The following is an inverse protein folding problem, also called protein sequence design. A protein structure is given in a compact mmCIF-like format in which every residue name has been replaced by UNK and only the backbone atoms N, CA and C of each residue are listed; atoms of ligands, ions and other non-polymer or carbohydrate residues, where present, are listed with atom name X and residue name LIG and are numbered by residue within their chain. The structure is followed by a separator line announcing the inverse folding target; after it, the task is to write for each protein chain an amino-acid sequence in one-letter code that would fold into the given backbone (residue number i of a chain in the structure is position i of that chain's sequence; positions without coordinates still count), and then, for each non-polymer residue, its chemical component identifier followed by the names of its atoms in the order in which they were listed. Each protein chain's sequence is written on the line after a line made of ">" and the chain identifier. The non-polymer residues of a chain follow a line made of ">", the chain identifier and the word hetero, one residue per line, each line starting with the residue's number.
data_IF_779714739751
#
_entry.id   IF_779714739751
#
_cell.length_a   1.000
_cell.length_b   1.000
_cell.length_c   1.000
_cell.angle_alpha   90.00
_cell.angle_beta   90.00
_cell.angle_gamma   90.00
#
_symmetry.space_group_name_H-M   'P 1'
#
loop_
_entity.id
_entity.type
_entity.pdbx_description
1 polymer ?
#
# COMPACT_ATOMS: atom_id res chain seq x y z
N UNK A 1 -11.44 -3.95 6.24
CA UNK A 1 -12.80 -2.75 6.82
C UNK A 1 -13.71 -2.52 6.18
N UNK A 2 -15.06 -2.61 6.33
CA UNK A 2 -16.01 -1.69 6.17
C UNK A 2 -15.11 -0.28 6.25
N UNK A 3 -14.70 0.52 5.71
CA UNK A 3 -14.67 2.10 6.04
C UNK A 3 -16.35 2.47 5.44
N UNK A 4 -16.49 2.52 7.04
CA UNK A 4 -17.80 2.90 7.33
C UNK A 4 -18.88 4.03 6.98
N UNK A 5 -19.45 4.52 5.78
CA UNK A 5 -20.24 5.55 5.58
C UNK A 5 -20.06 6.08 7.51
N UNK A 6 -21.12 4.95 8.06
CA UNK A 6 -21.91 5.17 9.21
C UNK A 6 -20.96 5.85 10.35
N UNK A 7 -19.43 5.31 10.00
CA UNK A 7 -18.23 5.81 10.73
C UNK A 7 -18.30 7.31 10.73
N UNK A 8 -17.99 7.54 9.27
CA UNK A 8 -17.67 9.28 8.86
C UNK A 8 -18.83 10.15 9.08
N UNK A 9 -20.04 9.35 9.02
CA UNK A 9 -21.38 10.09 9.25
C UNK A 9 -21.60 10.62 11.17
N UNK A 10 -20.69 9.13 11.44
CA UNK A 10 -21.57 9.58 12.58
C UNK A 10 -20.05 10.37 13.80
N UNK A 11 -18.98 10.54 12.69
CA UNK A 11 -18.26 11.36 13.53
C UNK A 11 -18.05 12.41 12.77
N UNK A 12 -18.86 12.69 11.55
CA UNK A 12 -19.20 14.42 11.02
C UNK A 12 -20.20 14.74 11.74
N UNK A 13 -21.12 14.62 11.85
CA UNK A 13 -22.27 14.39 12.97
C UNK A 13 -21.96 15.16 14.54
N UNK A 14 -20.95 14.42 15.41
CA UNK A 14 -20.53 14.85 16.73
C UNK A 14 -19.51 16.17 16.17
N UNK A 15 -18.26 16.39 15.20
CA UNK A 15 -17.57 17.57 15.00
C UNK A 15 -18.58 18.63 14.61
N UNK A 16 -19.78 18.29 14.05
CA UNK A 16 -19.84 19.58 13.50
C UNK A 16 -21.26 19.94 14.71
N UNK A 17 -21.60 19.22 15.96
CA UNK A 17 -22.78 19.63 16.63
C UNK A 17 -21.36 20.28 17.77
N UNK A 18 -20.09 19.73 18.33
CA UNK A 18 -18.94 20.25 18.76
C UNK A 18 -19.03 21.83 18.53
N UNK A 19 -18.44 22.12 17.06
CA UNK A 19 -18.10 22.97 16.41
C UNK A 19 -19.20 24.45 16.37
N UNK A 20 -20.66 23.99 16.46
CA UNK A 20 -21.68 24.81 16.61
C UNK A 20 -21.66 25.17 18.78
N UNK A 21 -21.21 24.21 19.17
CA UNK A 21 -20.97 24.03 20.76
C UNK A 21 -20.06 25.50 20.98
N UNK A 22 -18.94 25.70 20.30
CA UNK A 22 -17.66 26.50 20.07
C UNK A 22 -17.98 27.92 19.51
N UNK A 23 -19.39 28.30 18.65
CA UNK A 23 -19.67 29.03 18.21
C UNK A 23 -19.56 29.63 16.47
N UNK A 24 -19.36 28.15 16.12
CA UNK A 24 -19.25 28.25 14.49
C UNK A 24 -20.93 27.95 13.98
N UNK A 25 -20.58 28.94 12.61
CA UNK A 25 -22.51 29.05 12.36
C UNK A 25 -22.55 28.05 11.21
N UNK A 26 -23.96 27.29 11.73
CA UNK A 26 -24.31 25.68 10.65
C UNK A 26 -23.83 25.75 8.97
N UNK A 27 -24.20 27.50 8.13
CA UNK A 27 -23.64 27.66 7.23
C UNK A 27 -22.19 28.12 6.61
N UNK A 28 -21.62 27.80 8.25
CA UNK A 28 -20.05 28.37 7.77
C UNK A 28 -19.50 27.05 7.71
N UNK A 29 -20.18 26.05 7.61
CA UNK A 29 -19.38 24.73 7.93
C UNK A 29 -19.51 24.02 6.45
N UNK A 30 -18.87 23.66 5.83
CA UNK A 30 -18.42 23.14 4.86
C UNK A 30 -18.23 21.55 4.13
N UNK A 31 -18.92 20.20 4.18
CA UNK A 31 -18.82 19.10 3.74
C UNK A 31 -18.12 19.64 2.32
N UNK A 32 -17.24 18.43 2.11
CA UNK A 32 -16.63 17.65 1.08
C UNK A 32 -15.67 19.21 0.58
N UNK A 33 -14.81 19.94 1.59
CA UNK A 33 -14.22 21.12 0.43
C UNK A 33 -13.04 20.68 -0.15
N UNK A 34 -13.51 21.24 -0.95
CA UNK A 34 -12.33 21.33 -2.30
C UNK A 34 -11.62 22.18 -2.32
N UNK A 35 -9.75 21.97 -1.55
CA UNK A 35 -8.71 22.64 -1.73
C UNK A 35 -8.11 23.00 -3.36
N UNK A 36 -8.85 24.28 -3.91
CA UNK A 36 -7.87 24.40 -5.19
C UNK A 36 -6.96 24.64 -5.37
N UNK A 37 -6.04 24.07 -6.33
CA UNK A 37 -4.51 24.09 -6.14
C UNK A 37 -4.09 23.33 -7.57
N UNK A 38 -3.45 24.79 -8.64
CA UNK A 38 -3.18 24.45 -10.13
C UNK A 38 -3.05 22.84 -10.54
N UNK A 39 -3.07 22.38 -9.85
CA UNK A 39 -1.93 20.48 -10.28
C UNK A 39 -3.32 19.61 -9.54
N UNK A 40 -2.81 19.69 -8.29
CA UNK A 40 -3.85 18.81 -7.59
C UNK A 40 -5.07 19.28 -6.83
N UNK A 41 -6.05 18.10 -6.63
CA UNK A 41 -6.94 18.88 -6.20
C UNK A 41 -7.44 18.10 -4.67
N UNK A 42 -6.97 18.63 -3.49
CA UNK A 42 -7.42 18.16 -1.85
C UNK A 42 -8.53 18.66 -1.12
N UNK A 43 -8.97 17.08 -0.95
CA UNK A 43 -10.71 17.37 -0.59
C UNK A 43 -10.20 17.00 1.11
N UNK A 44 -10.91 18.32 2.00
CA UNK A 44 -11.03 17.67 3.13
C UNK A 44 -12.79 17.29 3.50
N UNK A 45 -12.76 16.89 4.56
CA UNK A 45 -14.03 15.96 4.95
C UNK A 45 -14.40 17.35 5.79
N UNK A 46 -14.35 18.27 6.31
CA UNK A 46 -15.34 19.57 6.71
C UNK A 46 -14.36 20.62 6.68
N UNK A 47 -15.00 21.52 6.08
CA UNK A 47 -13.90 23.12 6.49
C UNK A 47 -15.04 24.06 6.66
N UNK A 48 -14.18 24.31 7.94
CA UNK A 48 -15.36 26.17 8.89
C UNK A 48 -14.63 26.94 7.80
N UNK A 49 -15.36 27.95 7.66
CA UNK A 49 -15.15 29.46 6.53
C UNK A 49 -15.72 30.73 7.72
N UNK A 50 -15.36 31.53 7.61
CA UNK A 50 -15.80 33.24 8.03
C UNK A 50 -16.67 33.21 6.77
N UNK A 51 -17.57 34.73 6.91
CA UNK A 51 -18.48 35.18 6.71
C UNK A 51 -18.12 35.41 5.06
N UNK A 52 -16.66 35.79 4.97
CA UNK A 52 -16.34 36.59 3.57
C UNK A 52 -15.53 35.09 2.84
N UNK A 53 -15.84 33.84 3.30
CA UNK A 53 -15.55 32.80 2.32
C UNK A 53 -13.71 32.41 2.66
N UNK A 54 -13.23 32.86 3.81
CA UNK A 54 -11.50 32.60 4.19
C UNK A 54 -11.87 31.46 5.03
N UNK A 55 -11.15 30.36 4.88
CA UNK A 55 -10.63 29.26 5.55
C UNK A 55 -10.08 29.36 7.32
N UNK A 56 -11.29 29.13 7.92
CA UNK A 56 -10.67 29.37 9.25
C UNK A 56 -10.22 28.17 9.55
N UNK A 57 -10.67 26.36 9.88
CA UNK A 57 -10.30 25.81 10.20
C UNK A 57 -10.63 24.41 8.80
N UNK A 58 -9.65 23.39 8.83
CA UNK A 58 -9.71 22.18 7.47
C UNK A 58 -10.02 21.10 8.41
N UNK A 59 -10.73 19.64 8.28
CA UNK A 59 -10.69 18.88 9.50
C UNK A 59 -10.88 17.51 8.06
N UNK A 60 -10.22 16.71 8.53
CA UNK A 60 -10.09 15.43 8.14
C UNK A 60 -10.15 13.53 9.01
N UNK A 61 -11.35 13.43 8.70
CA UNK A 61 -11.51 12.41 9.36
C UNK A 61 -11.08 10.62 9.03
N UNK A 62 -10.49 10.63 10.34
CA UNK A 62 -9.43 9.00 10.11
C UNK A 62 -10.50 8.25 11.63
N UNK A 63 -9.71 6.66 11.05
CA UNK A 63 -10.22 6.13 12.42
C UNK A 63 -8.52 6.00 13.12
N UNK A 64 -9.21 5.99 14.96
CA UNK A 64 -7.53 5.75 15.37
C UNK A 64 -6.58 4.90 15.10
N UNK A 65 -7.52 3.58 14.63
CA UNK A 65 -5.95 2.72 13.43
C UNK A 65 -5.44 3.39 12.29
N UNK A 66 -6.00 4.28 11.66
CA UNK A 66 -5.69 4.85 10.38
C UNK A 66 -4.61 5.87 10.74
N UNK A 67 -5.00 6.66 11.93
CA UNK A 67 -3.79 7.75 12.68
C UNK A 67 -2.72 6.89 13.23
N UNK A 68 -2.77 6.00 13.94
CA UNK A 68 -1.79 4.86 14.00
C UNK A 68 -0.98 4.15 13.38
N UNK A 69 -1.40 4.42 12.42
CA UNK A 69 -0.74 3.07 11.31
C UNK A 69 -0.42 4.02 10.29
N UNK A 70 -0.70 4.84 10.00
CA UNK A 70 -0.36 5.94 8.53
C UNK A 70 0.19 7.07 9.15
N UNK A 71 0.30 7.52 10.68
CA UNK A 71 1.11 8.31 11.21
C UNK A 71 1.79 9.14 10.48
N UNK A 72 2.91 8.67 9.51
CA UNK A 72 4.02 9.01 8.96
C UNK A 72 3.49 9.48 7.21
N UNK A 73 2.82 9.12 6.97
CA UNK A 73 1.81 9.26 5.59
C UNK A 73 0.79 10.52 5.96
N UNK A 74 0.50 10.50 7.00
CA UNK A 74 -0.10 11.48 7.46
C UNK A 74 0.36 13.26 7.29
N UNK A 75 1.89 12.41 8.19
CA UNK A 75 2.57 13.72 8.58
C UNK A 75 3.02 14.32 7.27
N UNK A 76 3.50 13.50 6.08
CA UNK A 76 3.73 13.86 4.85
C UNK A 76 2.67 14.70 3.96
N UNK A 77 1.46 14.12 4.21
CA UNK A 77 0.40 14.91 3.67
C UNK A 77 0.20 15.83 4.47
N UNK A 78 0.50 16.47 5.40
CA UNK A 78 0.39 17.51 6.33
C UNK A 78 1.73 18.33 6.28
N UNK A 79 2.71 18.62 5.32
CA UNK A 79 3.79 19.12 4.54
C UNK A 79 3.33 19.52 3.85
N UNK A 80 2.58 18.66 2.72
CA UNK A 80 2.05 19.49 1.56
C UNK A 80 0.73 20.17 1.67
N UNK A 81 -0.16 20.33 2.65
CA UNK A 81 -0.86 20.88 2.86
C UNK A 81 -0.83 22.23 3.28
N UNK A 82 0.80 22.23 4.00
CA UNK A 82 1.27 23.40 4.68
C UNK A 82 2.12 24.31 3.11
N UNK A 83 2.08 23.65 2.39
CA UNK A 83 2.67 24.11 1.12
C UNK A 83 1.58 25.18 0.42
N UNK A 84 0.42 24.67 0.55
CA UNK A 84 -0.57 25.22 -0.51
C UNK A 84 -1.93 25.91 0.52
N UNK A 85 -2.05 25.80 2.00
CA UNK A 85 -2.82 26.62 2.75
C UNK A 85 -2.27 26.97 4.41
N UNK A 86 -2.30 28.46 4.66
CA UNK A 86 -2.34 28.81 5.98
C UNK A 86 -3.23 27.96 6.88
N UNK A 87 -4.04 28.03 6.52
CA UNK A 87 -5.09 27.44 7.17
C UNK A 87 -4.85 26.18 8.03
N UNK A 88 -5.09 26.32 9.38
CA UNK A 88 -4.82 25.10 10.18
C UNK A 88 -5.76 23.61 9.93
N UNK A 89 -5.22 22.80 9.91
CA UNK A 89 -5.70 21.30 9.38
C UNK A 89 -5.49 20.41 10.49
N UNK A 90 -6.85 19.73 11.08
CA UNK A 90 -6.94 18.82 12.03
C UNK A 90 -7.67 17.78 11.72
N UNK A 91 -7.10 16.57 12.55
CA UNK A 91 -7.71 15.18 11.83
C UNK A 91 -8.48 15.43 13.10
N UNK A 92 -9.39 14.32 12.64
CA UNK A 92 -10.78 14.11 13.74
C UNK A 92 -11.30 12.37 13.49
N UNK A 93 -11.21 11.58 15.18
CA UNK A 93 -11.34 10.38 15.23
C UNK A 93 -12.05 10.33 16.12
N UNK A 94 -12.77 9.12 16.69
CA UNK A 94 -13.44 8.46 18.20
C UNK A 94 -12.33 7.99 18.21
N UNK A 95 -11.64 7.76 20.14
CA UNK A 95 -11.32 7.57 20.50
C UNK A 95 -11.32 5.76 20.84
N UNK A 96 -10.70 5.15 22.24
CA UNK A 96 -11.47 3.84 21.94
C UNK A 96 -12.66 3.77 22.94
N UNK A 97 -12.91 4.79 23.57
CA UNK A 97 -13.97 4.94 24.61
C UNK A 97 -15.12 6.08 24.01
N UNK A 98 -15.07 5.63 22.68
CA UNK A 98 -15.96 6.39 21.26
C UNK A 98 -16.13 8.01 21.80
N UNK A 99 -14.91 8.34 22.22
CA UNK A 99 -15.30 10.34 22.54
C UNK A 99 -14.55 10.75 21.72
N UNK A 100 -14.99 11.71 20.71
CA UNK A 100 -14.34 12.47 19.91
C UNK A 100 -13.12 13.51 20.17
N UNK A 101 -12.20 13.04 19.51
CA UNK A 101 -11.33 13.79 19.20
C UNK A 101 -10.65 14.51 17.97
N UNK A 102 -9.93 15.92 18.12
CA UNK A 102 -9.78 16.64 17.32
C UNK A 102 -8.15 17.00 17.76
N UNK A 103 -6.92 16.69 16.88
CA UNK A 103 -5.63 16.60 17.03
C UNK A 103 -5.48 17.45 15.88
N UNK A 104 -4.45 18.39 15.71
CA UNK A 104 -3.57 19.04 15.41
C UNK A 104 -2.84 18.31 14.37
N UNK A 105 -2.55 18.67 13.21
CA UNK A 105 -1.83 17.67 12.06
C UNK A 105 -0.46 18.40 12.49
N UNK A 106 -0.24 19.12 13.45
CA UNK A 106 0.90 19.55 13.79
C UNK A 106 1.66 18.56 15.25
N UNK A 107 0.36 18.08 15.97
CA UNK A 107 0.43 17.30 16.72
C UNK A 107 0.74 15.94 16.97
N UNK A 108 0.68 15.20 15.67
CA UNK A 108 0.55 14.12 14.87
C UNK A 108 2.36 13.60 15.24
N UNK A 109 3.15 14.73 15.49
CA UNK A 109 4.74 14.65 15.71
C UNK A 109 5.00 13.81 16.90
N UNK A 110 4.20 14.52 17.76
CA UNK A 110 3.77 13.88 19.34
C UNK A 110 3.02 12.17 19.40
N UNK A 111 2.49 11.95 18.30
CA UNK A 111 1.37 10.71 18.60
C UNK A 111 2.57 9.72 17.47
N UNK A 112 2.96 10.05 16.85
CA UNK A 112 4.17 9.02 15.87
C UNK A 112 5.59 9.46 17.52
N UNK A 113 5.99 10.21 17.74
CA UNK A 113 6.92 9.81 19.46
C UNK A 113 6.23 9.04 20.28
N UNK A 114 5.18 9.36 20.83
CA UNK A 114 4.52 8.10 21.96
C UNK A 114 4.74 6.31 21.34
N UNK A 115 4.25 6.59 20.00
CA UNK A 115 4.02 4.93 19.35
C UNK A 115 5.25 4.40 19.21
N UNK A 116 6.25 4.99 18.90
CA UNK A 116 7.94 5.22 18.55
C UNK A 116 8.36 4.53 19.91
N UNK A 117 7.76 4.64 21.20
CA UNK A 117 8.18 4.06 22.61
C UNK A 117 8.05 2.59 22.26
N UNK A 118 6.73 2.18 21.18
CA UNK A 118 7.03 0.80 21.03
C UNK A 118 7.56 0.46 19.67
N UNK A 119 7.86 0.92 19.00
CA UNK A 119 8.46 0.95 17.41
C UNK A 119 10.32 1.41 18.05
N UNK A 120 10.84 1.86 19.33
CA UNK A 120 11.91 2.43 19.38
C UNK A 120 12.69 0.92 20.06
N UNK A 121 12.17 -0.21 19.27
CA UNK A 121 13.61 -1.05 19.76
C UNK A 121 14.58 -0.25 18.43
N UNK A 122 15.57 -0.27 19.08
CA UNK A 122 16.73 0.21 18.00
C UNK A 122 16.91 -0.21 17.09
N UNK A 123 17.35 0.28 15.69
CA UNK A 123 17.12 0.12 14.48
C UNK A 123 17.93 -1.30 14.38
N UNK A 124 17.95 -2.21 13.58
CA UNK A 124 18.55 -3.58 13.55
C UNK A 124 20.27 -3.20 13.16
N UNK A 125 21.38 -3.22 13.99
CA UNK A 125 22.62 -3.25 13.16
C UNK A 125 22.76 -4.50 12.64
N UNK A 126 22.51 -5.67 13.21
CA UNK A 126 23.22 -7.20 12.88
C UNK A 126 22.16 -8.10 12.50
N UNK A 127 23.18 -9.25 11.85
CA UNK A 127 21.78 -10.55 11.28
C UNK A 127 21.41 -11.09 12.39
N UNK A 128 21.94 -11.41 13.49
CA UNK A 128 21.69 -12.04 14.87
C UNK A 128 20.70 -11.39 15.35
N UNK A 129 20.88 -9.98 15.43
CA UNK A 129 19.45 -9.06 15.66
C UNK A 129 18.37 -9.38 15.13
N UNK A 130 18.38 -9.14 13.42
CA UNK A 130 17.32 -9.61 12.41
C UNK A 130 16.70 -10.84 12.79
N UNK A 131 17.20 -12.06 12.79
CA UNK A 131 16.77 -13.19 13.23
C UNK A 131 16.50 -13.57 14.28
N UNK A 132 17.10 -13.06 15.28
CA UNK A 132 16.22 -13.00 16.89
C UNK A 132 14.59 -12.49 16.58
N UNK A 133 14.51 -11.09 15.92
CA UNK A 133 12.85 -10.65 15.64
C UNK A 133 12.23 -11.15 15.29
N UNK A 134 12.62 -11.62 14.27
CA UNK A 134 12.17 -12.88 13.28
C UNK A 134 11.79 -13.97 14.12
N UNK A 135 12.16 -14.73 14.65
CA UNK A 135 12.21 -16.04 15.33
C UNK A 135 10.97 -15.50 16.53
N UNK A 136 11.49 -14.50 17.30
CA UNK A 136 10.35 -13.96 18.06
C UNK A 136 8.99 -13.64 17.52
N UNK A 137 8.85 -13.40 16.46
CA UNK A 137 7.62 -12.51 15.60
C UNK A 137 6.94 -13.55 15.46
N UNK A 138 7.96 -14.82 14.68
CA UNK A 138 7.07 -15.67 13.58
C UNK A 138 7.41 -16.91 14.26
N UNK A 139 5.78 -17.31 15.17
CA UNK A 139 5.43 -18.17 15.90
C UNK A 139 5.21 -19.17 15.13
N UNK A 140 5.49 -20.66 15.45
CA UNK A 140 4.99 -21.36 15.01
C UNK A 140 3.52 -21.70 14.88
N UNK A 141 2.96 -21.47 14.01
CA UNK A 141 1.34 -21.81 14.20
C UNK A 141 0.54 -22.75 13.02
N UNK A 142 0.10 -23.02 12.92
CA UNK A 142 -0.28 -24.29 11.59
C UNK A 142 -1.83 -23.12 10.82
N UNK A 143 -2.30 -22.57 11.54
CA UNK A 143 -3.11 -21.32 10.93
C UNK A 143 -2.96 -20.12 9.89
N UNK A 144 -1.65 -19.47 10.07
CA UNK A 144 -0.56 -18.67 9.89
C UNK A 144 0.38 -19.25 8.82
N UNK A 145 -0.01 -18.10 7.90
CA UNK A 145 1.52 -17.97 6.76
C UNK A 145 1.89 -16.95 6.99
N UNK A 146 3.11 -16.19 6.89
CA UNK A 146 4.45 -15.22 7.49
C UNK A 146 4.74 -14.65 5.69
N UNK A 147 4.30 -13.66 5.37
CA UNK A 147 4.95 -13.10 4.27
C UNK A 147 6.12 -11.63 4.95
N UNK A 148 7.11 -11.31 4.21
CA UNK A 148 7.79 -10.64 4.15
C UNK A 148 7.73 -9.50 3.04
N UNK A 149 8.10 -8.34 3.19
CA UNK A 149 8.89 -7.35 2.25
C UNK A 149 9.74 -6.06 3.03
N UNK A 150 10.47 -6.03 2.20
CA UNK A 150 11.63 -4.97 2.15
C UNK A 150 11.47 -3.82 1.90
N UNK A 151 11.83 -2.93 2.37
CA UNK A 151 12.07 -1.64 1.88
C UNK A 151 13.42 -1.13 2.14
N UNK A 152 13.94 -0.23 1.13
CA UNK A 152 15.36 0.75 0.78
C UNK A 152 15.47 1.53 1.86
N UNK A 153 14.24 2.43 2.07
CA UNK A 153 13.69 3.47 3.15
C UNK A 153 12.73 2.99 3.66
N UNK A 154 12.59 3.47 5.17
CA UNK A 154 11.52 3.51 5.67
C UNK A 154 10.45 4.07 5.72
N UNK A 155 10.55 4.93 4.95
CA UNK A 155 9.62 5.94 4.51
C UNK A 155 8.65 5.49 3.13
N UNK A 156 9.22 4.58 2.53
CA UNK A 156 8.42 4.12 1.62
C UNK A 156 7.35 3.32 1.80
N UNK A 157 6.02 4.08 1.35
CA UNK A 157 5.10 2.89 1.15
C UNK A 157 4.76 2.12 0.84
N UNK A 158 3.73 1.14 1.56
CA UNK A 158 3.42 -0.18 0.84
C UNK A 158 2.06 -0.33 0.42
N UNK A 159 2.41 0.68 -0.66
CA UNK A 159 1.32 0.84 -2.34
C UNK A 159 1.98 0.67 -3.43
N UNK A 160 0.96 -0.36 -4.05
CA UNK A 160 2.03 -0.80 -5.66
C UNK A 160 2.18 0.52 -6.58
N UNK A 161 2.82 0.30 -7.40
CA UNK A 161 4.31 1.27 -8.18
C UNK A 161 2.26 2.18 -9.31
N UNK A 162 1.51 1.68 -8.95
CA UNK A 162 0.68 2.01 -10.38
C UNK A 162 -0.21 3.24 -9.67
N UNK A 163 -0.16 3.46 -8.16
CA UNK A 163 -0.86 4.31 -7.32
C UNK A 163 0.44 5.47 -6.92
N UNK A 164 1.55 5.12 -7.14
CA UNK A 164 2.77 6.09 -6.89
C UNK A 164 2.22 7.57 -8.80
N UNK A 165 2.73 8.76 -7.71
CA UNK A 165 2.77 9.49 -9.28
C UNK A 165 1.58 9.88 -10.28
N UNK A 166 0.09 9.46 -10.10
CA UNK A 166 -0.76 9.23 -10.75
C UNK A 166 -0.66 8.61 -11.93
N UNK A 167 0.36 7.19 -11.63
CA UNK A 167 -0.39 6.50 -13.11
C UNK A 167 -1.26 5.92 -12.92
N UNK A 168 -1.59 5.50 -12.04
CA UNK A 168 -3.33 4.94 -12.15
C UNK A 168 -4.39 5.41 -13.19
N UNK A 169 -3.99 6.11 -13.24
CA UNK A 169 -4.91 7.07 -14.63
C UNK A 169 -4.49 6.53 -16.08
N UNK A 170 -3.83 6.08 -16.11
CA UNK A 170 -3.01 5.29 -17.38
C UNK A 170 -3.13 3.63 -16.99
N UNK A 171 -3.36 3.12 -15.99
CA UNK A 171 -3.51 2.00 -15.77
C UNK A 171 -4.12 0.82 -17.11
N UNK A 172 -5.08 1.26 -17.62
CA UNK A 172 -6.00 0.69 -18.79
C UNK A 172 -5.24 0.80 -20.19
N UNK A 173 -4.93 1.97 -20.15
CA UNK A 173 -3.69 1.87 -21.57
C UNK A 173 -2.87 1.56 -21.42
N UNK A 174 -1.83 1.64 -20.47
CA UNK A 174 -0.69 0.44 -20.33
C UNK A 174 -0.83 -0.73 -20.38
N UNK A 175 -2.01 -1.56 -19.73
CA UNK A 175 -2.32 -2.78 -19.71
C UNK A 175 -2.37 -3.24 -21.41
N UNK A 176 -3.06 -2.24 -22.13
CA UNK A 176 -3.34 -2.72 -23.68
C UNK A 176 -2.01 -2.25 -24.38
N UNK A 177 -1.58 -1.39 -24.22
CA UNK A 177 -0.29 -0.91 -25.16
C UNK A 177 0.94 -2.01 -24.64
N UNK A 178 0.63 -2.25 -23.88
CA UNK A 178 2.34 -3.96 -23.22
C UNK A 178 1.79 -4.71 -24.30
N UNK A 179 0.54 -5.11 -24.10
CA UNK A 179 -0.06 -6.41 -24.91
C UNK A 179 -0.39 -6.41 -26.63
N UNK A 180 -0.71 -5.30 -26.92
CA UNK A 180 -0.39 -4.88 -28.20
C UNK A 180 0.75 -4.33 -29.24
N UNK A 181 1.64 -4.07 -28.31
CA UNK A 181 2.97 -3.89 -28.72
C UNK A 181 3.96 -5.46 -28.80
N UNK A 182 3.65 -6.54 -27.58
CA UNK A 182 4.38 -7.47 -26.95
C UNK A 182 3.64 -8.79 -27.29
N UNK A 183 2.84 -9.12 -28.51
CA UNK A 183 1.35 -10.12 -28.58
C UNK A 183 2.45 -10.83 -28.06
N UNK A 184 3.73 -11.61 -28.92
CA UNK A 184 4.25 -13.19 -28.39
C UNK A 184 4.55 -13.30 -26.76
N UNK A 185 4.57 -12.03 -25.95
CA UNK A 185 5.02 -12.31 -25.00
C UNK A 185 3.08 -12.28 -23.75
N UNK A 186 2.14 -11.85 -24.09
CA UNK A 186 1.17 -11.50 -23.69
C UNK A 186 -0.22 -12.26 -24.62
N UNK A 187 0.05 -14.16 -24.66
CA UNK A 187 -0.80 -14.60 -25.37
C UNK A 187 -2.59 -14.75 -24.69
N UNK A 188 -2.96 -15.41 -25.34
CA UNK A 188 -4.76 -15.34 -24.97
C UNK A 188 -4.68 -16.22 -23.90
N UNK A 189 -4.24 -17.46 -23.86
CA UNK A 189 -4.54 -18.62 -22.68
C UNK A 189 -3.68 -18.16 -21.40
N UNK A 190 -3.13 -16.53 -21.23
CA UNK A 190 -2.66 -15.76 -19.99
C UNK A 190 -4.15 -15.28 -19.68
N UNK A 191 -4.61 -15.79 -17.94
CA UNK A 191 -4.93 -14.61 -17.23
C UNK A 191 -4.51 -13.57 -17.14
N UNK A 192 -5.39 -12.38 -17.09
CA UNK A 192 -5.15 -11.22 -16.93
C UNK A 192 -4.38 -11.13 -15.13
N UNK A 193 -4.52 -11.86 -14.10
CA UNK A 193 -3.63 -11.77 -13.63
C UNK A 193 -2.08 -12.17 -13.72
N UNK A 194 -1.91 -13.34 -14.55
CA UNK A 194 -0.45 -13.43 -15.00
C UNK A 194 0.03 -12.68 -15.80
N UNK A 195 -0.92 -11.92 -16.71
CA UNK A 195 -0.66 -11.09 -17.96
C UNK A 195 -0.05 -9.55 -16.62
N UNK A 196 -0.48 -9.16 -15.37
CA UNK A 196 0.00 -8.49 -14.84
C UNK A 196 1.55 -8.85 -14.13
N UNK A 197 1.18 -9.72 -13.70
CA UNK A 197 2.66 -10.45 -13.08
C UNK A 197 3.92 -10.22 -13.91
N UNK A 198 3.65 -10.64 -15.16
CA UNK A 198 4.65 -10.42 -16.42
C UNK A 198 4.82 -8.88 -16.60
N UNK A 199 3.81 -7.98 -16.69
CA UNK A 199 4.22 -6.86 -16.59
C UNK A 199 5.02 -6.40 -15.82
N UNK A 200 4.75 -6.55 -14.58
CA UNK A 200 5.69 -5.87 -13.03
C UNK A 200 7.14 -6.69 -13.16
N UNK A 201 7.06 -7.83 -14.03
CA UNK A 201 8.33 -8.40 -13.80
C UNK A 201 9.36 -7.39 -15.24
N UNK A 202 8.87 -6.92 -15.94
CA UNK A 202 9.99 -5.57 -16.69
C UNK A 202 8.93 -4.46 -16.33
N UNK A 203 9.39 -4.51 -15.24
CA UNK A 203 9.38 -2.96 -14.30
C UNK A 203 7.91 -2.05 -15.01
N UNK A 204 7.15 -2.70 -15.65
CA UNK A 204 5.76 -1.79 -15.98
C UNK A 204 4.91 -1.55 -14.67
N UNK A 205 4.41 0.08 -14.04
CA UNK A 205 3.52 -0.31 -12.91
C UNK A 205 2.28 -0.99 -12.96
N UNK A 206 2.07 -1.60 -11.88
CA UNK A 206 0.82 -2.54 -11.77
C UNK A 206 0.37 -2.77 -10.50
N UNK A 207 -1.21 -3.10 -10.42
CA UNK A 207 -1.66 -2.94 -9.25
C UNK A 207 -1.19 -4.41 -7.80
N UNK A 208 -0.10 -5.02 -8.41
CA UNK A 208 0.60 -5.77 -7.57
C UNK A 208 2.06 -5.48 -6.43
N UNK A 209 1.89 -5.95 -5.52
CA UNK A 209 2.45 -5.62 -4.56
C UNK A 209 3.73 -6.69 -4.12
N UNK A 210 5.18 -6.82 -4.32
CA UNK A 210 5.93 -7.64 -4.41
C UNK A 210 6.18 -8.52 -2.58
N UNK A 211 5.63 -9.59 -2.11
CA UNK A 211 5.89 -10.07 -0.78
C UNK A 211 6.84 -11.45 -1.35
N UNK A 212 7.55 -11.61 -0.30
CA UNK A 212 8.14 -13.16 -0.62
C UNK A 212 7.82 -13.66 0.52
N UNK A 213 8.08 -15.09 0.83
CA UNK A 213 7.82 -16.23 2.23
C UNK A 213 9.47 -16.00 2.59
N UNK A 214 10.29 -15.87 2.02
CA UNK A 214 11.43 -15.75 2.36
C UNK A 214 12.18 -14.58 3.26
N UNK A 215 11.98 -14.62 4.61
CA UNK A 215 13.04 -13.13 5.92
C UNK A 215 14.19 -12.73 4.97
N UNK A 216 15.12 -13.32 4.18
CA UNK A 216 16.10 -12.87 4.16
C UNK A 216 15.97 -12.38 2.60
N UNK A 217 15.57 -12.45 1.92
CA UNK A 217 15.00 -11.76 0.71
C UNK A 217 14.74 -10.43 0.90
N UNK A 218 13.72 -10.56 2.42
CA UNK A 218 13.12 -8.99 2.29
C UNK A 218 14.23 -8.32 2.97
N UNK A 219 15.10 -8.85 3.73
CA UNK A 219 16.16 -8.15 4.52
C UNK A 219 17.52 -7.46 3.59
N UNK A 220 17.35 -8.75 2.32
CA UNK A 220 17.78 -8.19 1.21
C UNK A 220 17.50 -7.01 0.39
N UNK A 221 16.20 -6.60 0.29
CA UNK A 221 15.74 -5.62 -0.49
C UNK A 221 15.65 -4.12 0.94
N UNK A 222 15.50 -4.09 2.12
CA UNK A 222 15.50 -3.26 2.54
C UNK A 222 17.03 -2.90 3.24
N UNK A 223 18.31 -3.95 2.79
CA UNK A 223 19.70 -3.21 2.63
C UNK A 223 19.99 -2.57 1.41
N UNK A 224 19.24 -2.26 0.08
CA UNK A 224 19.45 -1.80 -0.87
C UNK A 224 19.38 0.02 -0.75
N UNK A 225 20.10 0.42 -1.73
CA UNK A 225 20.00 2.06 -1.86
C UNK A 225 21.00 2.34 -0.96
N UNK A 226 20.78 3.69 -0.27
CA UNK A 226 21.78 4.60 0.80
C UNK A 226 21.75 4.25 1.98
N UNK A 227 23.12 4.27 2.68
CA UNK A 227 23.29 4.06 4.00
C UNK A 227 23.13 5.32 4.47
N UNK A 228 22.43 6.78 4.07
CA UNK A 228 21.87 7.33 5.10
C UNK A 228 20.69 7.15 5.45
N UNK A 229 19.99 6.18 4.84
CA UNK A 229 18.54 6.08 5.11
C UNK A 229 18.34 5.03 5.83
N UNK A 230 17.65 4.46 6.60
CA UNK A 230 17.58 3.33 7.34
C UNK A 230 16.21 2.99 5.94
N UNK A 231 16.43 1.37 6.02
CA UNK A 231 15.35 0.13 5.77
C UNK A 231 14.13 -0.03 6.56
N UNK A 232 13.38 -0.87 6.21
CA UNK A 232 12.41 -1.40 6.91
C UNK A 232 12.29 -3.06 6.15
N UNK A 233 12.26 -3.89 7.28
CA UNK A 233 11.05 -5.52 6.93
C UNK A 233 9.66 -5.06 7.35
N UNK A 234 8.89 -5.45 6.44
CA UNK A 234 7.20 -5.66 7.06
C UNK A 234 7.29 -6.77 6.89
N UNK A 235 6.48 -7.47 7.79
CA UNK A 235 6.13 -9.13 8.26
C UNK A 235 4.35 -8.88 8.50
N UNK A 236 3.99 -9.58 7.55
CA UNK A 236 2.43 -9.78 7.12
C UNK A 236 1.97 -11.25 7.77
N UNK A 237 1.47 -11.13 9.05
CA UNK A 237 0.51 -12.86 9.14
C UNK A 237 -0.96 -12.53 8.46
N UNK A 238 -0.61 -13.90 7.45
CA UNK A 238 -1.91 -13.96 7.28
C UNK A 238 -2.75 -15.19 7.09
N UNK A 239 -3.49 -15.72 7.55
CA UNK A 239 -4.35 -16.83 8.00
C UNK A 239 -4.30 -17.60 6.80
N UNK A 240 -4.18 -18.84 6.24
CA UNK A 240 -4.24 -19.97 4.99
C UNK A 240 -5.21 -19.54 4.58
N UNK A 241 -6.60 -19.44 5.10
CA UNK A 241 -8.00 -19.39 4.35
C UNK A 241 -7.99 -18.14 3.68
N UNK A 242 -6.97 -17.16 4.54
CA UNK A 242 -6.93 -15.59 3.34
C UNK A 242 -6.23 -15.92 2.18
N UNK A 243 -5.14 -16.74 2.15
CA UNK A 243 -4.60 -16.82 0.98
C UNK A 243 -4.85 -17.43 -0.46
N UNK A 244 -4.96 -16.63 -1.44
CA UNK A 244 -5.48 -17.39 -2.69
C UNK A 244 -4.64 -17.40 -3.63
N UNK A 245 -5.10 -19.01 -4.34
CA UNK A 245 -3.92 -18.98 -5.59
C UNK A 245 -4.51 -18.15 -6.86
N UNK A 246 -3.38 -17.69 -8.01
CA UNK A 246 -3.41 -16.93 -9.19
C UNK A 246 -4.42 -16.88 -9.61
N UNK A 247 -5.57 -18.38 -9.67
CA UNK A 247 -6.87 -18.79 -10.68
C UNK A 247 -8.10 -18.68 -9.33
N UNK A 248 -8.35 -18.28 -8.39
CA UNK A 248 -9.62 -17.94 -8.02
C UNK A 248 -10.06 -16.72 -8.34
N UNK A 249 -11.71 -16.88 -8.18
CA UNK A 249 -12.19 -15.97 -8.42
C UNK A 249 -12.51 -14.28 -8.11
N UNK A 250 -11.69 -14.64 -6.89
CA UNK A 250 -11.76 -12.77 -6.40
C UNK A 250 -10.34 -12.71 -6.70
N UNK A 251 -9.30 -13.61 -6.93
CA UNK A 251 -7.65 -12.54 -7.83
C UNK A 251 -8.18 -12.31 -9.22
N UNK A 252 -9.44 -13.13 -10.26
CA UNK A 252 -9.57 -12.53 -11.41
C UNK A 252 -10.49 -11.04 -11.05
N UNK A 253 -11.67 -10.91 -10.26
CA UNK A 253 -12.03 -9.65 -10.03
C UNK A 253 -11.31 -8.71 -9.89
N UNK A 254 -9.95 -8.74 -9.04
CA UNK A 254 -9.42 -7.34 -8.95
C UNK A 254 -8.34 -7.11 -10.17
N UNK A 255 -7.69 -8.57 -10.42
CA UNK A 255 -7.10 -8.52 -11.51
C UNK A 255 -7.60 -7.76 -12.79
N UNK A 256 -8.73 -7.96 -12.92
CA UNK A 256 -9.53 -7.44 -14.24
C UNK A 256 -10.47 -5.88 -13.95
N UNK A 257 -9.67 -4.85 -13.11
CA UNK A 257 -9.78 -3.58 -12.52
C UNK A 257 -9.08 -2.79 -13.10
N UNK A 258 -8.04 -3.80 -13.66
CA UNK A 258 -6.98 -3.20 -14.91
C UNK A 258 -7.51 -2.39 -16.04
N UNK A 259 -8.62 -3.47 -16.68
CA UNK A 259 -9.04 -3.14 -17.55
C UNK A 259 -10.54 -1.92 -17.88
N UNK A 260 -10.57 -1.84 -16.33
CA UNK A 260 -11.81 -0.74 -15.89
C UNK A 260 -11.35 0.49 -16.48
N UNK A 261 -12.19 1.97 -16.83
CA UNK A 261 -12.11 2.95 -16.84
C UNK A 261 -11.53 3.66 -15.31
N UNK A 262 -11.10 4.66 -15.67
CA UNK A 262 -10.30 5.32 -14.66
C UNK A 262 -12.01 5.43 -13.67
N UNK A 263 -12.46 6.48 -14.09
CA UNK A 263 -13.92 6.50 -13.95
C UNK A 263 -14.65 5.65 -13.39
N UNK A 264 -14.11 4.71 -13.19
CA UNK A 264 -15.06 3.11 -12.43
C UNK A 264 -16.11 3.16 -11.60
N UNK A 265 -17.12 3.42 -11.66
CA UNK A 265 -18.48 2.68 -10.15
C UNK A 265 -19.13 1.48 -10.38
N UNK A 266 -18.79 0.66 -9.20
CA UNK A 266 -19.25 -0.44 -9.33
C UNK A 266 -20.64 -0.59 -9.38
N UNK A 267 -21.99 0.45 -9.43
CA UNK A 267 -23.03 0.15 -9.67
C UNK A 267 -23.11 0.34 -11.10
N UNK A 268 -22.76 1.47 -11.77
CA UNK A 268 -22.94 1.40 -13.16
C UNK A 268 -22.37 0.96 -14.16
N UNK A 269 -20.85 0.04 -13.77
CA UNK A 269 -19.74 -0.50 -14.49
C UNK A 269 -19.99 -2.16 -14.24
N UNK A 270 -20.26 -2.35 -13.22
CA UNK A 270 -20.25 -4.17 -12.91
C UNK A 270 -20.38 -5.26 -14.10
N UNK A 271 -21.60 -4.84 -14.81
CA UNK A 271 -21.53 -5.88 -16.02
C UNK A 271 -20.46 -5.61 -17.20
N UNK A 272 -19.94 -4.01 -16.99
CA UNK A 272 -18.57 -4.46 -17.88
C UNK A 272 -17.63 -5.20 -17.20
N UNK A 273 -17.03 -5.05 -16.31
CA UNK A 273 -16.76 -5.98 -15.36
C UNK A 273 -16.64 -7.15 -15.15
N UNK A 274 -17.94 -7.71 -14.98
CA UNK A 274 -18.16 -9.37 -15.32
C UNK A 274 -17.57 -9.58 -16.55
N UNK A 275 -18.15 -9.12 -17.70
CA UNK A 275 -17.24 -8.91 -19.21
C UNK A 275 -16.09 -9.68 -19.14
N UNK A 276 -15.11 -8.24 -18.84
CA UNK A 276 -14.12 -8.60 -19.07
C UNK A 276 -13.38 -9.95 -18.01
N UNK A 277 -13.91 -10.33 -16.69
CA UNK A 277 -13.60 -11.25 -16.09
C UNK A 277 -13.88 -12.74 -16.74
N UNK A 278 -14.93 -12.54 -17.60
CA UNK A 278 -15.21 -13.71 -18.64
C UNK A 278 -14.73 -14.01 -19.72
N UNK A 279 -14.02 -13.09 -20.12
CA UNK A 279 -12.51 -13.25 -20.86
C UNK A 279 -11.47 -14.21 -20.31
N UNK A 280 -11.05 -14.50 -19.19
CA UNK A 280 -10.45 -15.15 -18.38
C UNK A 280 -10.73 -16.04 -18.14
N UNK A 281 -12.35 -16.34 -17.81
CA UNK A 281 -13.25 -17.41 -16.81
C UNK A 281 -14.26 -17.32 -17.54
N UNK A 282 -14.55 -17.95 -18.55
CA UNK A 282 -15.69 -18.32 -19.30
C UNK A 282 -17.22 -18.67 -18.17
N UNK A 283 -16.65 -19.42 -17.25
CA UNK A 283 -17.62 -19.49 -16.16
C UNK A 283 -17.72 -19.18 -15.18
N UNK A 284 -17.69 -17.53 -15.07
CA UNK A 284 -17.52 -16.56 -14.46
C UNK A 284 -19.05 -16.23 -13.41
N UNK A 285 -19.16 -17.26 -12.35
CA UNK A 285 -20.54 -16.70 -11.87
C UNK A 285 -20.97 -15.13 -11.47
N UNK A 286 -21.81 -14.21 -12.41
CA UNK A 286 -21.47 -12.76 -11.74
C UNK A 286 -22.02 -12.44 -10.58
N UNK A 287 -23.32 -13.26 -9.56
CA UNK A 287 -23.41 -13.38 -8.81
C UNK A 287 -22.37 -13.07 -7.43
N UNK A 288 -21.07 -13.86 -7.93
CA UNK A 288 -20.01 -13.15 -7.01
C UNK A 288 -18.86 -12.02 -7.21
N UNK A 289 -19.83 -11.64 -7.58
CA UNK A 289 -19.42 -9.84 -7.82
C UNK A 289 -19.82 -8.82 -6.87
N UNK A 290 -19.51 -8.62 -5.74
CA UNK A 290 -19.91 -7.40 -4.64
C UNK A 290 -19.02 -6.74 -4.97
N UNK A 291 -19.32 -5.27 -4.13
CA UNK A 291 -19.10 -3.95 -3.94
C UNK A 291 -17.55 -4.45 -3.53
N UNK A 292 -17.74 -4.89 -2.32
CA UNK A 292 -16.43 -5.60 -1.20
C UNK A 292 -15.41 -6.31 -1.78
N UNK A 293 -15.72 -7.35 -3.00
CA UNK A 293 -14.74 -7.71 -3.68
C UNK A 293 -13.43 -6.94 -4.76
N UNK A 294 -14.35 -5.79 -4.85
CA UNK A 294 -13.61 -4.40 -5.74
C UNK A 294 -12.69 -3.91 -4.80
N UNK A 295 -12.87 -3.98 -3.28
CA UNK A 295 -12.00 -3.05 -2.72
C UNK A 295 -10.82 -3.54 -1.51
N UNK A 296 -11.05 -5.09 -1.70
CA UNK A 296 -9.53 -6.14 -1.21
C UNK A 296 -8.20 -5.81 -1.25
N UNK A 297 -7.54 -5.65 -0.50
CA UNK A 297 -6.05 -6.42 -0.60
C UNK A 297 -6.14 -7.62 -0.56
N UNK A 298 -5.71 -8.97 -1.11
CA UNK A 298 -5.54 -10.40 -1.49
C UNK A 298 -3.60 -10.62 -1.54
N UNK A 299 -3.66 -11.63 -0.78
CA UNK A 299 -2.45 -12.45 -0.70
C UNK A 299 -2.66 -13.64 -1.82
N UNK A 300 -1.78 -13.30 -2.41
CA UNK A 300 -1.62 -13.98 -3.86
C UNK A 300 -0.82 -14.81 -4.22
N UNK A 301 -0.69 -16.25 -4.37
CA UNK A 301 0.43 -17.01 -4.55
C UNK A 301 0.21 -17.07 -6.09
N UNK A 302 1.25 -17.10 -6.85
CA UNK A 302 1.41 -17.02 -8.20
C UNK A 302 2.19 -18.19 -8.71
N UNK A 303 1.88 -18.73 -9.96
CA UNK A 303 2.49 -19.68 -10.78
C UNK A 303 3.75 -20.03 -11.06
N UNK A 304 4.62 -20.56 -10.14
CA UNK A 304 6.22 -20.71 -10.26
C UNK A 304 6.58 -20.79 -11.64
N UNK A 305 6.44 -20.08 -13.01
CA UNK A 305 6.40 -20.20 -14.20
C UNK A 305 7.90 -19.17 -14.68
N UNK A 306 8.45 -18.50 -13.75
CA UNK A 306 9.56 -17.01 -13.76
C UNK A 306 10.45 -17.45 -12.80
N UNK A 307 12.00 -17.56 -13.07
CA UNK A 307 12.79 -17.98 -12.47
C UNK A 307 13.11 -17.19 -11.00
N UNK A 308 12.55 -15.34 -11.49
CA UNK A 308 12.95 -14.54 -10.66
C UNK A 308 11.82 -14.54 -9.20
N UNK A 309 10.46 -15.30 -9.76
CA UNK A 309 9.46 -15.49 -8.63
C UNK A 309 10.34 -16.44 -7.79
N UNK A 310 11.13 -17.50 -8.34
CA UNK A 310 11.23 -19.09 -7.75
C UNK A 310 12.42 -18.32 -6.61
N UNK A 311 13.28 -18.09 -7.37
CA UNK A 311 14.40 -17.33 -6.56
C UNK A 311 13.92 -16.55 -5.29
N UNK A 312 12.98 -15.93 -5.71
CA UNK A 312 13.01 -14.84 -4.23
C UNK A 312 11.77 -15.11 -3.80
N UNK A 313 11.42 -16.70 -3.47
CA UNK A 313 10.59 -16.82 -2.88
C UNK A 313 8.79 -16.37 -2.93
N UNK A 314 8.90 -15.52 -4.43
CA UNK A 314 8.19 -14.38 -4.41
C UNK A 314 6.57 -14.64 -4.04
N UNK A 315 5.90 -13.59 -3.56
CA UNK A 315 4.31 -13.78 -4.03
C UNK A 315 3.54 -12.14 -3.92
N UNK A 316 2.43 -12.08 -4.15
CA UNK A 316 1.86 -10.85 -4.36
C UNK A 316 0.61 -10.30 -3.12
N UNK A 317 0.94 -9.02 -3.08
CA UNK A 317 -0.38 -8.64 -2.98
C UNK A 317 -0.89 -8.31 -4.28
N UNK A 318 -2.28 -8.29 -4.71
CA UNK A 318 -3.07 -7.51 -5.53
C UNK A 318 -4.16 -6.85 -4.59
N UNK A 319 -4.16 -5.29 -4.86
CA UNK A 319 -5.13 -4.80 -4.96
C UNK A 319 -6.35 -3.81 -5.61
N UNK A 320 -6.96 -3.84 -4.63
CA UNK A 320 -8.48 -3.26 -5.11
C UNK A 320 -8.29 -1.73 -5.40
N UNK A 321 -9.74 -1.27 -5.40
CA UNK A 321 -9.30 -0.24 -5.27
C UNK A 321 -10.33 0.57 -3.88
N UNK A 322 -9.83 1.73 -3.43
CA UNK A 322 -10.56 2.32 -2.43
C UNK A 322 -12.05 2.98 -2.91
N UNK A 323 -12.73 4.16 -2.53
CA UNK A 323 -13.83 5.31 -2.54
C UNK A 323 -13.79 5.01 -3.87
N UNK A 324 -12.64 5.38 -4.90
CA UNK A 324 -12.45 5.46 -6.41
C UNK A 324 -11.57 4.72 -6.62
N UNK A 325 -11.65 4.29 -7.68
CA UNK A 325 -10.24 3.65 -8.33
C UNK A 325 -9.25 3.91 -8.37
N UNK A 326 -8.87 6.04 -8.13
CA UNK A 326 -7.81 6.54 -7.72
C UNK A 326 -6.93 6.08 -6.51
N UNK A 327 -7.62 5.98 -5.63
CA UNK A 327 -7.30 5.24 -4.74
C UNK A 327 -7.31 3.70 -4.32
N UNK A 328 -5.69 3.43 -3.53
CA UNK A 328 -5.91 1.66 -3.09
C UNK A 328 -7.00 1.41 -2.16
N UNK A 329 -6.90 -0.27 -2.68
CA UNK A 329 -7.58 -0.57 -1.45
C UNK A 329 -6.50 -0.90 -0.01
N UNK A 330 -7.21 -0.53 1.25
CA UNK A 330 -6.31 -0.57 1.91
C UNK A 330 -6.23 -2.23 3.24
N UNK A 331 -5.04 -2.28 3.32
CA UNK A 331 -4.67 -3.91 4.43
C UNK A 331 -5.66 -3.67 5.74
N UNK A 332 -6.30 -5.00 5.36
CA UNK A 332 -7.20 -4.67 6.87
C UNK A 332 -6.47 -5.00 8.22
N UNK A 333 -5.06 -5.52 8.03
CA UNK A 333 -4.57 -5.85 9.29
C UNK A 333 -2.50 -4.96 8.69
N UNK A 334 -2.60 -4.84 10.09
CA UNK A 334 -0.89 -3.91 9.65
C UNK A 334 0.11 -5.02 10.12
N UNK A 335 0.80 -4.48 9.05
CA UNK A 335 2.24 -5.24 9.06
C UNK A 335 3.08 -5.03 10.53
N UNK A 336 3.85 -5.93 11.25
CA UNK A 336 4.92 -5.83 11.91
C UNK A 336 6.03 -5.12 11.25
N UNK A 337 6.27 -4.21 11.94
CA UNK A 337 7.45 -3.36 11.11
C UNK A 337 9.14 -3.86 11.73
N UNK A 338 9.92 -3.81 10.94
CA UNK A 338 11.44 -3.74 11.28
C UNK A 338 12.43 -2.57 10.80
N UNK A 339 12.73 -2.00 11.73
CA UNK A 339 13.55 -0.95 11.47
C UNK A 339 15.05 -1.39 10.87
N UNK A 340 15.57 -1.57 9.81
CA UNK A 340 17.04 -1.65 9.60
C UNK A 340 17.93 -0.73 9.39
N UNK A 341 19.14 -0.47 10.32
CA UNK A 341 19.84 0.78 10.25
C UNK A 341 20.65 1.25 9.22
N UNK A 342 20.61 2.01 8.63
CA UNK A 342 21.07 2.55 7.47
C UNK A 342 22.89 2.28 7.10
N UNK A 343 23.72 2.58 8.11
CA UNK A 343 24.66 2.41 7.77
C UNK A 343 25.43 0.75 8.14
N UNK A 344 24.46 -0.18 8.77
CA UNK A 344 25.08 -0.83 8.37
C UNK A 344 24.39 -1.95 7.15
N UNK A 345 24.04 -1.04 6.23
CA UNK A 345 23.25 -2.24 5.12
C UNK A 345 24.45 -2.66 4.97
N UNK A 346 25.49 -2.03 4.40
CA UNK A 346 26.54 -3.13 3.23
C UNK A 346 27.26 -3.98 4.51
N UNK A 347 27.50 -3.97 5.98
CA UNK A 347 27.55 -5.62 6.41
C UNK A 347 26.44 -6.33 6.57
N UNK A 348 25.16 -6.19 6.50
CA UNK A 348 24.25 -6.99 6.42
C UNK A 348 24.09 -7.76 4.97
N UNK A 349 24.03 -6.78 3.88
CA UNK A 349 23.88 -7.56 2.34
C UNK A 349 25.55 -8.54 2.71
N UNK A 350 26.98 -8.28 3.04
CA UNK A 350 27.95 -9.20 3.15
C UNK A 350 27.74 -10.18 3.89
N UNK A 351 26.65 -9.89 4.66
CA UNK A 351 26.79 -11.02 5.54
C UNK A 351 25.52 -12.22 5.05
N UNK A 352 24.77 -11.61 4.25
CA UNK A 352 23.28 -12.58 3.21
C UNK A 352 24.34 -13.03 2.04
N UNK A 353 25.28 -12.28 1.83
CA UNK A 353 26.02 -13.23 1.00
C UNK A 353 26.31 -14.27 0.67
N UNK A 354 27.01 -14.65 1.66
CA UNK A 354 27.53 -15.91 2.91
C UNK A 354 26.51 -16.84 2.94
N UNK A 355 25.18 -16.33 3.15
CA UNK A 355 24.29 -17.50 3.26
C UNK A 355 23.35 -17.58 1.41
N UNK A 356 24.09 -17.23 0.73
CA UNK A 356 23.78 -17.49 -0.60
C UNK A 356 22.34 -16.73 -0.93
N UNK A 357 21.87 -14.92 -0.55
CA UNK A 357 21.66 -14.11 -0.85
C UNK A 357 22.41 -13.06 -0.71
N UNK A 358 22.33 -12.87 -2.68
CA UNK A 358 23.01 -12.05 -3.94
C UNK A 358 21.70 -11.46 -4.35
N UNK A 359 22.97 -10.53 -5.45
CA UNK A 359 21.88 -9.81 -6.66
C UNK A 359 21.58 -11.16 -7.44
N UNK A 360 22.64 -11.91 -7.89
CA UNK A 360 22.90 -12.73 -8.70
C UNK A 360 22.07 -14.15 -8.48
N UNK A 361 22.02 -14.25 -7.21
CA UNK A 361 21.19 -15.49 -6.69
C UNK A 361 19.73 -15.03 -7.35
N UNK A 362 19.60 -13.76 -6.69
CA UNK A 362 18.13 -13.54 -6.25
C UNK A 362 17.51 -13.00 -8.19
N UNK A 363 18.12 -12.29 -9.17
CA UNK A 363 17.83 -12.37 -10.39
C UNK A 363 18.51 -13.19 -11.24
N UNK A 364 17.66 -13.58 -11.93
CA UNK A 364 18.78 -14.36 -12.57
C UNK A 364 19.04 -14.20 -14.33
N UNK A 365 18.71 -12.55 -14.55
CA UNK A 365 18.79 -12.05 -15.47
C UNK A 365 20.27 -11.84 -15.95
N UNK A 366 20.82 -12.59 -17.10
CA UNK A 366 22.55 -12.71 -17.37
C UNK A 366 22.69 -11.20 -16.85
N UNK A 367 22.23 -9.71 -16.96
CA UNK A 367 23.35 -8.19 -16.67
C UNK A 367 23.52 -8.31 -15.48
N UNK A 368 22.94 -8.53 -14.88
CA UNK A 368 22.48 -9.08 -12.85
C UNK A 368 23.44 -9.88 -12.41
N UNK A 369 24.09 -10.66 -13.11
CA UNK A 369 25.19 -11.84 -12.62
C UNK A 369 26.31 -11.46 -13.09
N UNK A 370 26.59 -10.79 -14.81
CA UNK A 370 27.70 -10.01 -15.31
C UNK A 370 28.31 -9.18 -14.18
N UNK A 371 26.97 -8.14 -13.44
CA UNK A 371 27.03 -6.75 -12.80
C UNK A 371 27.70 -7.32 -11.24
N UNK A 372 27.18 -8.24 -10.92
CA UNK A 372 28.19 -9.11 -9.56
C UNK A 372 29.32 -9.31 -9.71
N UNK A 373 29.48 -10.29 -11.27
CA UNK A 373 31.18 -10.32 -11.19
C UNK A 373 32.09 -9.32 -11.55
N UNK A 374 31.20 -8.57 -11.91
CA UNK A 374 32.54 -7.41 -12.03
C UNK A 374 32.56 -6.58 -10.80
N UNK A 375 31.45 -6.71 -9.88
CA UNK A 375 31.71 -5.67 -8.53
C UNK A 375 32.78 -6.74 -8.09
N UNK A 376 32.81 -7.60 -8.35
CA UNK A 376 33.22 -8.71 -7.01
C UNK A 376 35.58 -8.63 -7.83
N UNK A 377 35.42 -8.37 -8.78
CA UNK A 377 36.84 -8.51 -9.44
C UNK A 377 37.54 -7.00 -8.98
N UNK A 378 37.31 -5.84 -8.45
CA UNK A 378 37.54 -4.61 -8.50
C UNK A 378 37.52 -4.58 -7.26
N UNK A 379 37.89 -5.34 -6.14
CA UNK A 379 38.24 -5.50 -4.94
C UNK A 379 39.97 -6.75 -4.82
#
# INVERSE_FOLDING_TARGET
>A
MKYNSDYEDKVMKLLKRRLIDEGAKEHNLIDHYILPNNEVYFIFDLAEIDNSNRILRLFEIKSIQSIKYNSNYIYRLSQRYKAITEAPIYLVYLDEDEQLQILAYEEILHYIHLRNNDIHAAPIATFESYYRKIAKTCIDNSDLKYFFRGHADYDYLSIPSIYRDQKIKYERLMFHEAIRKNPCEFTEDMSTFDKLVKMQHYELPTRLLDITTNPLVALYFACLGSEERDGEVMIYSIPNEQIKYYNSDSVSILANLTKCKIEFRFDADKEYLIHEIRQDKPNFDGKLLRKEATTDVLCVLPKLNNDRIIRQNGAFFIFGMGETKEKPAEFTDQPIKIRIRGNNKKQLLKELQLLGISEATLFPETDKIMHEIKSQIKH
#
